data_IF_772429649959
#
_entry.id   IF_772429649959
#
_cell.length_a   1.000
_cell.length_b   1.000
_cell.length_c   1.000
_cell.angle_alpha   90.00
_cell.angle_beta   90.00
_cell.angle_gamma   90.00
#
_symmetry.space_group_name_H-M   'P 1'
#
loop_
_entity.id
_entity.type
_entity.pdbx_description
1 polymer ?
#
# COMPACT_ATOMS: atom_id res chain seq x y z
N UNK A 1 -2.06 -6.58 -19.62
CA UNK A 1 -2.52 -6.21 -18.09
C UNK A 1 -1.34 -5.29 -17.04
N UNK A 2 -1.36 -4.41 -16.65
CA UNK A 2 -0.75 -3.58 -15.90
C UNK A 2 -0.41 -4.16 -15.00
N UNK A 3 -0.41 -5.25 -14.31
CA UNK A 3 0.22 -6.18 -13.50
C UNK A 3 1.45 -6.82 -14.34
N UNK A 4 1.35 -6.99 -15.77
CA UNK A 4 2.10 -7.73 -16.85
C UNK A 4 3.87 -6.95 -16.91
N UNK A 5 3.49 -5.90 -16.39
CA UNK A 5 5.04 -4.83 -16.40
C UNK A 5 5.71 -4.39 -15.18
N UNK A 6 5.83 -5.75 -14.29
CA UNK A 6 5.80 -5.93 -12.76
C UNK A 6 7.22 -7.02 -12.89
N UNK A 7 8.56 -6.53 -12.82
CA UNK A 7 9.29 -7.42 -12.44
C UNK A 7 9.46 -7.59 -11.21
N UNK A 8 9.11 -8.76 -11.06
CA UNK A 8 8.53 -9.79 -9.84
C UNK A 8 9.72 -9.98 -8.85
N UNK A 9 10.90 -10.55 -9.82
CA UNK A 9 12.12 -10.61 -9.09
C UNK A 9 12.84 -9.62 -8.40
N UNK A 10 12.70 -8.30 -8.40
CA UNK A 10 12.89 -7.42 -7.85
C UNK A 10 11.96 -7.66 -6.18
N UNK A 11 11.40 -8.28 -5.73
CA UNK A 11 10.81 -8.70 -4.50
C UNK A 11 11.93 -9.18 -3.74
N UNK A 12 12.71 -9.78 -4.41
CA UNK A 12 13.89 -10.93 -3.77
C UNK A 12 14.75 -9.88 -3.20
N UNK A 13 15.38 -8.67 -3.65
CA UNK A 13 15.98 -7.59 -3.76
C UNK A 13 16.39 -6.98 -2.61
N UNK A 14 14.82 -6.85 -2.04
CA UNK A 14 14.13 -5.84 -0.90
C UNK A 14 14.71 -6.26 0.20
N UNK A 15 15.41 -5.68 1.04
CA UNK A 15 15.75 -6.11 2.24
C UNK A 15 14.90 -4.94 3.74
N UNK A 16 15.26 -5.26 4.88
CA UNK A 16 14.11 -4.45 5.96
C UNK A 16 14.91 -3.34 6.01
N UNK A 17 15.75 -2.11 5.24
CA UNK A 17 15.94 -1.20 4.89
C UNK A 17 14.77 -0.16 4.02
N UNK A 18 14.52 -1.49 3.13
CA UNK A 18 13.02 -1.17 2.56
C UNK A 18 11.94 -0.74 2.80
N UNK A 19 11.11 0.07 1.74
CA UNK A 19 9.36 -0.02 2.17
C UNK A 19 8.66 -0.32 0.61
N UNK A 20 7.72 -1.31 1.08
CA UNK A 20 7.13 -1.45 -0.12
C UNK A 20 5.24 -0.56 0.22
N UNK A 21 5.08 0.12 -0.90
CA UNK A 21 3.83 0.47 -0.57
C UNK A 21 2.95 0.20 -2.08
N UNK A 22 1.16 -0.23 -1.53
CA UNK A 22 0.70 -1.18 -1.91
C UNK A 22 -0.64 0.77 -2.08
N UNK A 23 -0.86 1.15 -3.47
CA UNK A 23 -1.98 2.22 -3.75
C UNK A 23 -2.99 1.30 -4.13
N UNK A 24 -4.26 1.53 -2.85
CA UNK A 24 -5.36 0.95 -3.69
C UNK A 24 -6.68 1.09 -3.70
N UNK A 25 -7.20 1.41 -4.86
CA UNK A 25 -8.85 2.12 -4.72
C UNK A 25 -10.17 1.67 -4.08
N UNK A 26 -10.15 0.33 -3.88
CA UNK A 26 -11.12 -0.18 -3.48
C UNK A 26 -10.82 -1.28 -2.71
N UNK A 27 -11.89 -2.20 -1.72
CA UNK A 27 -11.70 -3.55 -1.61
C UNK A 27 -10.89 -4.71 -2.10
N UNK A 28 -11.01 -4.60 -3.52
CA UNK A 28 -10.68 -5.47 -4.49
C UNK A 28 -8.82 -5.51 -4.47
N UNK A 29 -8.75 -4.08 -5.05
CA UNK A 29 -7.27 -3.57 -4.74
C UNK A 29 -6.08 -4.25 -3.20
N UNK A 30 -7.20 -3.93 -2.60
CA UNK A 30 -6.79 -4.23 -1.10
C UNK A 30 -6.30 -6.10 -0.92
N UNK A 31 -7.47 -6.61 -1.20
CA UNK A 31 -7.50 -8.50 -1.41
C UNK A 31 -6.31 -8.43 -2.04
N UNK A 32 -5.97 -7.97 -3.34
CA UNK A 32 -4.68 -8.26 -4.26
C UNK A 32 -3.85 -7.96 -4.11
N UNK A 33 -3.46 -7.10 -2.82
CA UNK A 33 -2.42 -6.31 -2.46
C UNK A 33 -1.82 -7.52 -0.75
N UNK A 34 -2.64 -8.18 -0.52
CA UNK A 34 -2.80 -9.04 0.30
C UNK A 34 -2.28 -10.35 0.09
N UNK A 35 -2.66 -10.82 -1.25
CA UNK A 35 -2.04 -11.95 -1.73
C UNK A 35 -0.60 -11.72 -2.12
N UNK A 36 0.16 -10.68 -2.74
CA UNK A 36 1.26 -10.22 -3.10
C UNK A 36 1.81 -10.28 -1.64
N UNK A 37 1.51 -9.80 -0.73
CA UNK A 37 2.30 -9.49 0.47
C UNK A 37 2.19 -10.83 1.13
N UNK A 38 1.50 -11.55 1.58
CA UNK A 38 1.60 -13.21 1.55
C UNK A 38 2.52 -13.94 0.74
N UNK A 39 2.24 -13.72 -0.37
CA UNK A 39 3.08 -14.65 -1.48
C UNK A 39 5.11 -14.37 -1.29
N UNK A 40 5.77 -12.81 -1.30
CA UNK A 40 6.23 -12.75 -0.91
C UNK A 40 6.73 -12.35 0.28
N UNK A 41 5.99 -13.03 1.22
CA UNK A 41 6.44 -12.51 3.02
C UNK A 41 7.03 -11.26 3.03
N UNK A 42 6.39 -10.30 2.90
CA UNK A 42 7.04 -8.82 2.68
C UNK A 42 6.82 -8.21 3.85
N UNK A 43 5.60 -8.71 4.91
CA UNK A 43 5.18 -8.00 5.94
C UNK A 43 6.47 -8.35 7.22
N UNK A 44 6.90 -10.10 6.96
CA UNK A 44 7.41 -10.39 7.61
C UNK A 44 9.29 -9.81 7.69
N UNK A 45 9.80 -9.22 6.63
CA UNK A 45 11.37 -8.64 5.83
C UNK A 45 11.21 -7.78 6.19
N UNK A 46 10.03 -6.47 5.93
CA UNK A 46 10.31 -4.86 5.78
C UNK A 46 9.02 -4.75 6.02
N UNK A 47 9.19 -2.91 6.04
CA UNK A 47 7.91 -2.47 6.29
C UNK A 47 6.46 -2.58 5.40
N UNK A 48 5.86 -2.43 5.17
CA UNK A 48 4.94 -2.22 3.93
C UNK A 48 3.97 -1.55 4.45
N UNK A 49 3.67 -0.43 3.53
CA UNK A 49 2.68 0.56 3.71
C UNK A 49 1.59 0.02 2.59
N UNK A 50 0.13 0.78 3.00
CA UNK A 50 -1.11 0.64 2.66
C UNK A 50 -1.86 2.55 2.81
N UNK A 51 -1.58 2.89 0.71
CA UNK A 51 -2.14 4.13 0.86
C UNK A 51 -3.42 4.08 -0.44
N UNK A 52 -4.53 4.13 0.94
CA UNK A 52 -5.47 4.96 -0.16
C UNK A 52 -5.88 5.47 -1.09
N UNK A 53 -6.13 5.62 -2.59
CA UNK A 53 -6.50 6.42 -3.11
C UNK A 53 -7.42 7.91 -2.50
N UNK A 54 -6.62 8.91 -2.22
CA UNK A 54 -7.44 10.08 -1.76
C UNK A 54 -8.73 10.32 -2.40
N UNK A 55 -9.68 10.35 -1.60
CA UNK A 55 -11.57 10.39 -2.14
C UNK A 55 -11.86 9.57 -2.64
N UNK A 56 -11.18 8.54 -2.72
CA UNK A 56 -12.33 7.33 -3.15
C UNK A 56 -11.96 6.39 -1.78
N UNK A 57 -11.11 6.10 -1.12
CA UNK A 57 -11.16 4.83 0.06
C UNK A 57 -11.02 5.93 1.09
N UNK A 58 -12.15 5.95 2.37
CA UNK A 58 -12.01 6.40 3.56
C UNK A 58 -10.75 5.91 4.35
N UNK A 59 -9.99 7.01 4.94
CA UNK A 59 -9.05 6.37 6.04
C UNK A 59 -9.54 5.31 7.25
N UNK A 60 -10.64 5.64 7.53
CA UNK A 60 -11.14 5.07 8.90
C UNK A 60 -11.50 3.24 8.55
N UNK A 61 -11.89 3.32 7.26
CA UNK A 61 -12.03 2.45 6.57
C UNK A 61 -11.16 1.49 5.64
N UNK A 62 -10.02 1.79 5.54
CA UNK A 62 -8.54 1.23 4.84
C UNK A 62 -7.77 1.20 6.55
N UNK A 63 -7.91 1.65 7.40
CA UNK A 63 -7.44 1.40 8.59
C UNK A 63 -8.64 0.07 9.25
N UNK A 64 -9.70 -0.15 9.38
CA UNK A 64 -10.66 -0.96 9.49
C UNK A 64 -9.80 -2.57 8.80
N UNK A 65 -9.80 -2.73 7.34
CA UNK A 65 -9.19 -3.33 6.21
C UNK A 65 -8.18 -3.96 7.10
N UNK A 66 -7.12 -3.31 7.33
CA UNK A 66 -6.01 -3.32 8.03
C UNK A 66 -6.16 -4.11 9.03
N UNK A 67 -6.72 -3.52 10.35
CA UNK A 67 -7.03 -4.35 11.39
C UNK A 67 -7.51 -5.41 11.22
N UNK A 68 -8.56 -6.00 10.60
CA UNK A 68 -8.76 -6.91 10.34
C UNK A 68 -7.99 -7.85 9.66
N UNK A 69 -6.89 -7.58 9.24
CA UNK A 69 -6.24 -8.77 8.38
C UNK A 69 -4.74 -9.16 9.56
N UNK A 70 -4.66 -8.39 10.83
CA UNK A 70 -3.79 -8.94 12.06
C UNK A 70 -2.17 -8.66 11.35
N UNK A 71 -1.79 -8.48 10.48
CA UNK A 71 -0.43 -8.47 9.48
C UNK A 71 -0.06 -6.80 10.05
N UNK A 72 1.16 -6.50 10.18
CA UNK A 72 1.75 -5.65 10.90
C UNK A 72 1.89 -4.35 9.31
N UNK A 73 0.57 -3.95 9.15
CA UNK A 73 1.02 -3.30 7.74
C UNK A 73 0.79 -1.85 8.30
N UNK A 74 1.40 -0.84 7.68
CA UNK A 74 0.79 0.55 8.10
C UNK A 74 0.67 1.81 6.83
N UNK A 75 -0.65 2.29 7.87
CA UNK A 75 -1.30 3.04 6.87
C UNK A 75 -0.72 4.33 6.43
N UNK A 76 -0.62 4.34 5.11
CA UNK A 76 0.13 5.76 4.69
C UNK A 76 -0.57 6.32 3.94
N UNK A 77 -1.72 7.39 4.44
CA UNK A 77 -2.06 8.64 3.44
C UNK A 77 -1.34 9.16 2.19
N UNK A 78 -1.66 10.15 1.53
CA UNK A 78 -1.08 11.07 0.51
C UNK A 78 -1.42 12.03 1.35
N UNK A 79 -0.24 12.68 2.73
CA UNK A 79 -0.60 13.54 3.40
C UNK A 79 -0.24 14.88 2.77
N UNK A 80 0.16 15.26 1.62
CA UNK A 80 0.35 16.50 0.69
C UNK A 80 -0.87 16.86 0.05
N UNK A 81 -2.25 15.70 0.10
CA UNK A 81 -3.43 16.14 -0.57
C UNK A 81 -4.12 17.08 0.76
N UNK A 82 -3.49 16.92 2.11
CA UNK A 82 -4.42 17.12 3.39
C UNK A 82 -3.51 18.52 3.62
N UNK A 83 -2.47 18.69 3.04
CA UNK A 83 -1.43 19.73 3.73
C UNK A 83 -1.77 20.72 2.79
N UNK A 84 -1.95 20.38 1.67
CA UNK A 84 -2.04 21.44 0.53
C UNK A 84 -3.04 21.23 -0.54
N UNK A 85 -3.93 20.43 -0.29
CA UNK A 85 -4.69 20.04 -1.36
C UNK A 85 -4.44 19.34 -2.57
N UNK A 86 -5.58 18.88 -2.96
CA UNK A 86 -4.89 17.27 -4.29
C UNK A 86 -4.53 17.70 -5.55
N UNK A 87 -4.83 19.20 -5.78
CA UNK A 87 -4.74 20.03 -6.97
C UNK A 87 -3.21 20.26 -7.05
N UNK A 88 -2.86 20.59 -5.84
CA UNK A 88 -1.12 21.45 -5.92
C UNK A 88 0.08 20.24 -6.12
N UNK A 89 0.55 20.53 -7.31
CA UNK A 89 1.69 19.80 -7.96
C UNK A 89 3.21 20.42 -7.20
N UNK A 90 4.37 19.64 -7.08
CA UNK A 90 5.57 19.81 -6.79
C UNK A 90 5.75 19.96 -5.60
N UNK A 91 4.70 19.52 -4.36
CA UNK A 91 4.91 19.58 -2.94
C UNK A 91 5.01 18.35 -2.39
#
# INVERSE_FOLDING_TARGET
DMADHHVWANMDLLTSRDEVKFVVADQLDFTWALEVIKSFRLAERLPVLISPVFGQVALQEAAAWILATRLPLRLNPQLHKYIWGPEVRGV
#
